data_IF_158120276633
#
_entry.id   IF_158120276633
#
_cell.length_a   1.000
_cell.length_b   1.000
_cell.length_c   1.000
_cell.angle_alpha   90.00
_cell.angle_beta   90.00
_cell.angle_gamma   90.00
#
_symmetry.space_group_name_H-M   'P 1'
#
loop_
_entity.id
_entity.type
_entity.pdbx_description
1 polymer ?
#
# COMPACT_ATOMS: atom_id res chain seq x y z
N UNK A 1 -9.47 -11.93 12.73
CA UNK A 1 -8.59 -11.41 11.68
C UNK A 1 -9.97 -10.32 11.50
N UNK A 2 -10.66 -10.49 10.47
CA UNK A 2 -11.40 -10.07 9.44
C UNK A 2 -12.58 -9.11 9.82
N UNK A 3 -13.05 -9.79 11.54
CA UNK A 3 -14.13 -8.86 12.00
C UNK A 3 -13.65 -7.88 12.98
N UNK A 4 -12.53 -8.21 14.07
CA UNK A 4 -11.41 -7.33 14.23
C UNK A 4 -11.06 -5.94 13.79
N UNK A 5 -10.70 -6.59 12.29
CA UNK A 5 -9.90 -5.37 11.64
C UNK A 5 -10.77 -4.28 11.47
N UNK A 6 -12.12 -4.90 10.86
CA UNK A 6 -13.52 -4.60 10.16
C UNK A 6 -14.07 -3.27 11.73
N UNK A 7 -13.95 -3.79 12.56
CA UNK A 7 -14.39 -2.71 13.80
C UNK A 7 -13.60 -1.86 13.63
N UNK A 8 -11.93 -2.24 13.84
CA UNK A 8 -10.68 -1.24 14.16
C UNK A 8 -11.29 0.17 12.96
N UNK A 9 -11.48 -0.52 11.60
CA UNK A 9 -11.18 0.36 10.26
C UNK A 9 -12.67 1.06 10.82
N UNK A 10 -13.75 0.82 11.12
CA UNK A 10 -14.82 1.57 11.32
C UNK A 10 -14.54 2.73 12.76
N UNK A 11 -14.14 1.95 13.93
CA UNK A 11 -13.13 2.95 15.21
C UNK A 11 -12.49 4.61 14.46
N UNK A 12 -11.44 3.80 13.43
CA UNK A 12 -11.14 4.78 12.53
C UNK A 12 -11.28 6.03 12.03
N UNK A 13 -12.64 5.44 11.04
CA UNK A 13 -13.76 6.26 10.30
C UNK A 13 -14.46 6.84 11.12
N UNK A 14 -14.43 6.34 12.42
CA UNK A 14 -15.52 7.30 13.35
C UNK A 14 -14.71 8.59 14.23
N UNK A 15 -13.37 8.09 14.51
CA UNK A 15 -12.15 9.21 15.20
C UNK A 15 -12.08 10.51 14.22
N UNK A 16 -11.29 9.85 13.18
CA UNK A 16 -10.64 11.20 12.43
C UNK A 16 -11.78 12.04 11.65
N UNK A 17 -12.95 11.89 11.78
CA UNK A 17 -13.88 12.78 11.41
C UNK A 17 -14.56 14.05 12.47
N UNK A 18 -13.98 14.44 13.60
CA UNK A 18 -13.97 15.40 14.46
C UNK A 18 -12.37 15.42 15.22
N UNK A 19 -12.65 16.79 15.66
CA UNK A 19 -10.84 17.50 15.79
C UNK A 19 -10.37 16.94 16.75
N UNK A 20 -11.34 16.87 17.96
CA UNK A 20 -11.11 16.33 19.34
C UNK A 20 -10.52 15.02 20.07
N UNK A 21 -10.65 14.09 18.42
CA UNK A 21 -10.32 12.19 18.65
C UNK A 21 -9.54 12.22 17.19
N UNK A 22 -9.17 13.43 16.21
CA UNK A 22 -8.21 13.28 15.17
C UNK A 22 -7.17 12.09 15.74
N UNK A 23 -6.22 12.67 16.40
CA UNK A 23 -5.00 11.98 16.88
C UNK A 23 -5.21 10.94 17.27
N UNK A 24 -6.35 10.44 18.30
CA UNK A 24 -6.75 9.02 18.54
C UNK A 24 -6.96 8.17 17.18
N UNK A 25 -7.85 9.26 16.05
CA UNK A 25 -7.61 8.15 14.75
C UNK A 25 -6.75 8.14 14.66
N UNK A 26 -5.46 8.82 14.17
CA UNK A 26 -4.15 8.43 13.61
C UNK A 26 -4.02 6.96 14.32
N UNK A 27 -3.43 7.32 15.15
CA UNK A 27 -2.80 5.95 16.62
C UNK A 27 -3.58 4.70 16.22
N UNK A 28 -4.87 4.24 16.22
CA UNK A 28 -6.07 3.33 15.12
C UNK A 28 -5.46 3.15 13.85
N UNK A 29 -5.12 3.95 13.18
CA UNK A 29 -4.59 4.12 11.49
C UNK A 29 -3.46 3.25 11.84
N UNK A 30 -2.59 3.71 12.54
CA UNK A 30 -1.13 2.83 12.50
C UNK A 30 -1.12 1.44 13.13
N UNK A 31 -1.88 1.07 14.10
CA UNK A 31 -2.51 0.07 14.56
C UNK A 31 -3.05 -1.14 13.10
N UNK A 32 -3.38 -0.45 12.32
CA UNK A 32 -4.15 -1.39 11.44
C UNK A 32 -3.14 -1.40 10.28
N UNK A 33 -1.99 -0.12 10.14
CA UNK A 33 -0.78 -0.40 9.19
C UNK A 33 0.08 -1.18 9.41
N UNK A 34 0.21 -1.56 10.93
CA UNK A 34 1.40 -2.29 11.42
C UNK A 34 0.65 -4.01 11.89
N UNK A 35 -0.88 -4.18 11.88
CA UNK A 35 -1.24 -5.29 11.83
C UNK A 35 -1.39 -5.99 9.68
N UNK A 36 -1.07 -5.25 8.72
CA UNK A 36 -1.05 -5.44 7.81
C UNK A 36 0.16 -5.65 7.26
N UNK A 37 1.08 -5.15 7.62
CA UNK A 37 2.38 -4.85 7.73
C UNK A 37 3.24 -6.78 8.34
N UNK A 38 2.54 -6.81 9.36
CA UNK A 38 2.88 -8.35 9.63
C UNK A 38 2.33 -9.10 9.36
N UNK A 39 1.02 -9.35 8.65
CA UNK A 39 0.49 -9.85 7.68
C UNK A 39 1.50 -10.12 6.79
N UNK A 40 1.81 -9.13 5.68
CA UNK A 40 3.16 -9.38 4.75
C UNK A 40 4.26 -9.81 5.34
N UNK A 41 5.36 -9.69 6.14
CA UNK A 41 5.95 -10.01 6.80
C UNK A 41 5.91 -11.74 6.83
N UNK A 42 4.37 -12.38 7.64
CA UNK A 42 4.30 -13.57 7.41
C UNK A 42 4.16 -14.26 6.22
N UNK A 43 3.79 -13.45 4.61
CA UNK A 43 3.71 -14.07 3.71
C UNK A 43 5.03 -14.43 3.13
N UNK A 44 6.06 -13.36 3.76
CA UNK A 44 7.45 -12.93 3.20
C UNK A 44 8.32 -14.29 3.28
N UNK A 45 8.21 -14.43 5.12
CA UNK A 45 8.21 -15.70 5.75
C UNK A 45 7.90 -17.28 5.04
N UNK A 46 6.81 -17.64 4.66
CA UNK A 46 6.20 -18.67 4.71
C UNK A 46 5.60 -19.21 3.34
N UNK A 47 5.70 -17.96 2.49
CA UNK A 47 5.21 -18.73 0.94
C UNK A 47 6.61 -18.50 -0.03
N UNK A 48 6.66 -19.29 -1.17
CA UNK A 48 7.39 -19.23 -1.78
C UNK A 48 7.53 -18.29 -2.55
N UNK A 49 8.44 -18.30 -4.03
CA UNK A 49 8.13 -17.39 -5.17
C UNK A 49 6.85 -17.79 -6.24
N UNK A 50 6.57 -19.28 -6.18
CA UNK A 50 5.72 -19.48 -6.87
C UNK A 50 3.99 -19.20 -6.49
N UNK A 51 3.99 -18.82 -4.80
CA UNK A 51 2.70 -18.57 -4.43
C UNK A 51 2.60 -17.10 -4.80
N UNK A 52 3.83 -16.16 -4.62
CA UNK A 52 3.64 -14.95 -4.74
C UNK A 52 2.78 -14.41 -6.20
N UNK A 53 3.40 -15.13 -7.26
CA UNK A 53 3.13 -14.95 -8.90
C UNK A 53 1.93 -15.92 -9.18
N UNK A 54 1.54 -16.78 -8.18
CA UNK A 54 0.15 -17.59 -8.32
C UNK A 54 -1.36 -17.02 -9.04
N UNK A 55 -1.77 -17.76 -9.83
CA UNK A 55 -2.86 -16.61 -10.50
C UNK A 55 -3.90 -17.95 -10.68
N UNK A 56 -4.35 -18.48 -9.72
CA UNK A 56 -5.11 -19.82 -9.76
C UNK A 56 -6.51 -19.19 -10.38
N UNK A 57 -7.09 -18.03 -10.32
CA UNK A 57 -8.49 -17.74 -10.67
C UNK A 57 -8.25 -16.64 -11.97
N UNK A 58 -7.46 -16.98 -13.05
CA UNK A 58 -6.94 -15.48 -13.78
C UNK A 58 -8.52 -14.94 -14.48
N UNK A 59 -9.28 -16.03 -14.84
CA UNK A 59 -10.87 -15.23 -15.41
C UNK A 59 -12.35 -15.18 -14.35
N UNK A 60 -11.64 -15.02 -12.97
CA UNK A 60 -12.24 -14.15 -12.06
C UNK A 60 -12.44 -12.67 -12.22
N UNK A 61 -13.67 -12.07 -11.85
CA UNK A 61 -13.93 -10.67 -11.70
C UNK A 61 -13.29 -10.09 -10.72
N UNK A 62 -12.72 -8.94 -10.87
CA UNK A 62 -12.34 -8.16 -9.31
C UNK A 62 -10.89 -8.56 -9.10
N UNK A 63 -10.54 -8.33 -7.58
CA UNK A 63 -9.75 -9.00 -7.33
C UNK A 63 -9.41 -10.01 -7.12
N UNK A 64 -10.33 -10.97 -7.11
CA UNK A 64 -9.79 -12.76 -7.43
C UNK A 64 -8.73 -13.18 -8.38
N UNK A 65 -8.88 -12.11 -9.40
CA UNK A 65 -7.83 -12.37 -10.61
C UNK A 65 -6.70 -11.93 -10.64
N UNK A 66 -6.33 -11.27 -9.28
CA UNK A 66 -4.65 -10.42 -9.08
C UNK A 66 -4.01 -12.09 -8.45
N UNK A 67 -2.36 -11.94 -8.46
CA UNK A 67 -1.70 -12.47 -7.24
C UNK A 67 -1.27 -11.78 -5.94
N UNK A 68 -0.53 -12.08 -5.57
CA UNK A 68 0.09 -11.70 -3.98
C UNK A 68 0.71 -10.46 -4.84
N UNK A 69 2.10 -10.71 -5.44
CA UNK A 69 2.53 -9.85 -5.47
C UNK A 69 2.36 -8.31 -6.41
N UNK A 70 1.31 -8.94 -7.32
CA UNK A 70 0.02 -7.77 -7.78
C UNK A 70 0.22 -6.98 -7.06
N UNK A 71 -0.75 -7.53 -5.58
CA UNK A 71 -1.63 -7.10 -4.69
C UNK A 71 -0.70 -5.70 -3.86
N UNK A 72 0.38 -6.56 -3.55
CA UNK A 72 1.49 -5.87 -2.57
C UNK A 72 1.97 -4.81 -3.38
N UNK A 73 2.21 -4.51 -4.52
CA UNK A 73 2.43 -3.66 -5.34
C UNK A 73 1.17 -2.57 -5.20
N UNK A 74 0.55 -2.46 -5.90
CA UNK A 74 -0.80 -2.17 -6.30
C UNK A 74 -1.26 -1.15 -4.69
N UNK A 75 -1.13 -1.97 -3.78
CA UNK A 75 -1.57 -1.19 -2.25
C UNK A 75 -0.61 -0.15 -2.02
N UNK A 76 1.10 -0.54 -2.25
CA UNK A 76 1.46 0.02 -1.74
C UNK A 76 2.27 1.63 -3.00
N UNK A 77 1.47 1.29 -4.48
CA UNK A 77 2.07 2.32 -5.07
C UNK A 77 0.96 3.01 -4.91
N UNK A 78 -0.65 3.06 -4.59
CA UNK A 78 -1.48 4.19 -4.21
C UNK A 78 -0.73 4.53 -2.85
N UNK A 79 -0.62 4.23 -1.59
CA UNK A 79 0.04 5.04 -1.10
C UNK A 79 1.24 5.81 -1.22
N UNK A 80 2.08 5.35 -1.97
CA UNK A 80 3.38 6.23 -2.17
C UNK A 80 2.80 7.84 -2.97
N UNK A 81 2.27 7.22 -4.05
CA UNK A 81 1.41 8.47 -5.18
C UNK A 81 0.69 9.20 -3.66
N UNK A 82 -0.19 8.56 -3.21
CA UNK A 82 -1.58 9.44 -2.45
C UNK A 82 -0.19 10.61 -1.62
N UNK A 83 0.55 9.71 -0.67
CA UNK A 83 1.17 10.54 0.52
C UNK A 83 2.35 11.64 -0.04
N UNK A 84 2.64 10.93 -1.13
CA UNK A 84 4.16 11.94 -1.82
C UNK A 84 3.40 13.08 -2.51
N UNK A 85 2.90 12.23 -4.14
CA UNK A 85 2.22 13.68 -4.73
C UNK A 85 0.96 13.99 -4.51
N UNK A 86 -0.18 13.81 -3.90
CA UNK A 86 -0.88 14.39 -3.48
C UNK A 86 -1.07 15.30 -2.16
N UNK A 87 -0.31 14.73 -1.04
CA UNK A 87 -0.50 15.48 0.20
C UNK A 87 1.03 16.11 0.77
N UNK A 88 2.57 15.33 0.39
CA UNK A 88 3.30 16.50 1.27
C UNK A 88 3.56 17.33 -0.72
N UNK A 89 3.66 16.70 -1.78
CA UNK A 89 3.81 17.86 -3.21
C UNK A 89 5.52 17.16 -2.93
N UNK A 90 6.05 16.25 -3.17
CA UNK A 90 7.38 15.64 -2.94
C UNK A 90 7.83 14.86 -3.59
N UNK A 91 8.95 13.86 -3.85
CA UNK A 91 9.28 12.97 -5.04
C UNK A 91 8.71 11.72 -4.15
N UNK A 92 7.81 10.62 -4.81
CA UNK A 92 7.20 8.98 -4.41
C UNK A 92 8.83 8.75 -3.87
N UNK A 93 8.63 8.03 -3.01
CA UNK A 93 9.33 6.71 -2.69
C UNK A 93 10.00 6.12 -3.73
N UNK A 94 9.02 5.59 -4.34
CA UNK A 94 9.62 5.09 -5.93
C UNK A 94 11.07 5.39 -6.60
N UNK A 95 10.98 6.54 -6.81
CA UNK A 95 11.58 7.62 -7.62
C UNK A 95 12.76 8.14 -6.72
N UNK A 96 12.83 8.60 -5.62
CA UNK A 96 13.65 9.03 -4.15
C UNK A 96 14.74 7.77 -4.45
N UNK A 97 13.90 6.49 -3.35
CA UNK A 97 14.62 5.37 -3.29
C UNK A 97 15.27 4.32 -4.20
N UNK A 98 15.12 4.66 -5.94
CA UNK A 98 15.81 4.38 -6.43
C UNK A 98 14.56 2.76 -7.03
N UNK A 99 13.38 2.72 -6.47
CA UNK A 99 12.80 1.76 -6.08
C UNK A 99 12.29 1.05 -7.37
N UNK A 100 12.59 1.58 -8.73
CA UNK A 100 11.74 1.25 -9.83
C UNK A 100 12.87 0.61 -10.71
N UNK A 101 14.42 0.73 -10.33
CA UNK A 101 15.25 -0.27 -11.10
C UNK A 101 15.48 -1.26 -9.82
N UNK A 102 15.47 -1.31 -8.60
CA UNK A 102 15.65 -1.70 -7.65
C UNK A 102 15.00 -3.38 -7.48
N UNK A 103 13.53 -3.15 -7.96
CA UNK A 103 12.54 -4.30 -8.10
C UNK A 103 12.58 -4.42 -9.34
N UNK A 104 13.14 -4.00 -10.17
CA UNK A 104 13.01 -4.31 -11.78
C UNK A 104 11.42 -4.38 -12.24
N UNK A 105 10.97 -3.45 -11.92
CA UNK A 105 9.27 -2.96 -12.40
C UNK A 105 9.49 -2.02 -13.46
N UNK A 106 8.72 -2.83 -14.96
CA UNK A 106 8.50 -2.05 -15.78
C UNK A 106 7.05 -1.09 -15.62
N UNK A 107 6.68 -1.21 -14.73
CA UNK A 107 5.43 -0.12 -14.58
C UNK A 107 5.67 1.19 -13.32
N UNK A 108 5.42 2.32 -13.57
CA UNK A 108 5.33 3.46 -12.62
C UNK A 108 4.23 3.28 -11.88
N UNK A 109 3.04 3.24 -12.17
CA UNK A 109 1.66 3.31 -12.38
C UNK A 109 1.46 2.44 -11.19
N UNK A 110 -0.22 2.59 -10.38
CA UNK A 110 -0.36 1.61 -9.36
C UNK A 110 -0.52 0.29 -10.29
N UNK A 111 -0.70 -0.44 -12.07
CA UNK A 111 -0.88 -1.34 -12.55
C UNK A 111 -2.01 -1.47 -12.52
N UNK A 112 -3.09 -0.87 -12.49
CA UNK A 112 -4.84 -0.82 -12.98
C UNK A 112 -5.14 -1.10 -14.09
N UNK A 113 -3.95 -0.81 -15.13
CA UNK A 113 -4.11 -1.25 -16.20
C UNK A 113 -3.52 -2.64 -16.67
N UNK A 114 -2.71 -3.33 -15.75
CA UNK A 114 -2.66 -4.13 -15.86
C UNK A 114 -4.09 -5.98 -16.07
N UNK A 115 -4.50 -6.41 -16.81
CA UNK A 115 -5.35 -7.44 -16.65
C UNK A 115 -4.62 -9.50 -16.98
N UNK A 116 -4.96 -10.01 -16.55
CA UNK A 116 -4.77 -11.34 -16.98
C UNK A 116 -3.46 -11.75 -16.96
N UNK A 117 -2.99 -12.63 -18.16
CA UNK A 117 -1.45 -12.24 -17.99
C UNK A 117 -0.40 -11.43 -18.08
N UNK A 118 -0.59 -10.55 -18.28
CA UNK A 118 0.07 -9.10 -18.35
C UNK A 118 0.46 -9.36 -16.65
N UNK A 119 -0.98 -9.26 -15.89
CA UNK A 119 -0.32 -9.15 -14.27
C UNK A 119 0.54 -10.56 -13.90
N UNK A 120 0.54 -11.45 -13.98
CA UNK A 120 1.70 -12.44 -14.08
C UNK A 120 2.76 -12.27 -14.95
N UNK A 121 3.00 -11.76 -16.16
CA UNK A 121 3.88 -11.16 -16.91
C UNK A 121 4.87 -9.75 -16.05
N UNK A 122 4.03 -9.16 -15.24
CA UNK A 122 4.73 -8.12 -14.66
C UNK A 122 5.19 -9.15 -13.21
N UNK A 123 4.69 -9.66 -12.55
CA UNK A 123 4.75 -9.91 -11.47
C UNK A 123 6.16 -10.94 -11.51
N UNK A 124 6.18 -11.52 -12.64
CA UNK A 124 7.29 -12.74 -12.47
C UNK A 124 8.79 -12.03 -12.34
N UNK A 125 8.87 -10.57 -12.85
CA UNK A 125 9.70 -9.85 -13.16
C UNK A 125 10.31 -9.20 -12.10
N UNK A 126 9.02 -9.10 -11.13
CA UNK A 126 9.79 -7.99 -9.71
C UNK A 126 10.81 -9.18 -9.02
N UNK A 127 11.60 -8.54 -8.25
CA UNK A 127 12.37 -8.70 -6.91
C UNK A 127 11.81 -8.44 -6.15
N UNK A 128 11.25 -9.76 -5.37
CA UNK A 128 10.14 -9.44 -4.29
C UNK A 128 10.98 -9.09 -2.65
N UNK A 129 12.24 -9.46 -2.73
CA UNK A 129 13.27 -8.56 -1.28
C UNK A 129 12.82 -7.22 -1.81
N UNK A 130 13.45 -6.58 -3.02
CA UNK A 130 13.35 -5.12 -2.87
C UNK A 130 12.09 -4.19 -2.85
N UNK A 131 11.18 -5.40 -3.34
CA UNK A 131 9.46 -4.99 -3.00
C UNK A 131 9.42 -4.91 -1.53
N UNK A 132 9.78 -5.72 -0.60
CA UNK A 132 9.65 -5.78 0.72
C UNK A 132 10.34 -4.22 1.02
N UNK A 133 11.72 -4.20 0.39
CA UNK A 133 12.23 -3.02 1.38
C UNK A 133 11.54 -1.68 0.71
N UNK A 134 10.94 -1.82 -0.60
CA UNK A 134 9.77 -0.73 -1.15
C UNK A 134 8.74 -0.30 -0.37
N UNK A 135 8.29 -1.19 0.44
CA UNK A 135 6.94 -1.37 0.90
C UNK A 135 7.70 -0.78 2.38
N UNK A 136 8.50 -0.87 3.41
CA UNK A 136 8.90 -0.63 4.27
C UNK A 136 8.77 0.59 4.23
N UNK A 137 9.60 1.15 3.51
CA UNK A 137 10.33 2.80 3.64
C UNK A 137 9.02 3.64 2.94
N UNK A 138 7.71 2.94 2.07
CA UNK A 138 6.84 3.87 1.54
C UNK A 138 5.94 3.67 3.11
N UNK A 139 5.71 2.49 3.79
CA UNK A 139 5.15 2.76 5.50
C UNK A 139 5.64 3.86 6.08
N UNK A 140 7.11 3.66 6.24
CA UNK A 140 7.63 4.91 7.17
C UNK A 140 7.01 5.91 6.53
N UNK A 141 7.70 6.46 5.30
CA UNK A 141 7.34 7.67 5.14
C UNK A 141 6.29 8.07 5.21
N UNK A 142 5.04 7.57 4.65
CA UNK A 142 3.92 8.02 4.94
C UNK A 142 2.86 8.34 6.56
N UNK A 143 3.79 7.29 7.60
CA UNK A 143 3.55 7.50 9.10
C UNK A 143 4.21 8.84 9.04
N UNK A 144 5.71 9.16 9.17
CA UNK A 144 5.65 10.41 8.94
C UNK A 144 5.07 11.90 8.61
N UNK A 145 4.80 11.73 7.67
CA UNK A 145 3.57 12.40 6.63
C UNK A 145 2.04 12.47 7.45
N UNK A 146 1.62 11.55 7.57
CA UNK A 146 0.33 11.15 8.65
C UNK A 146 0.54 12.01 9.64
N UNK A 147 1.30 11.40 10.65
CA UNK A 147 1.72 12.40 11.80
C UNK A 147 1.92 13.36 11.60
N UNK A 148 2.41 14.71 10.88
CA UNK A 148 2.18 15.55 10.82
C UNK A 148 1.09 16.31 10.85
N UNK A 149 0.04 16.06 10.22
CA UNK A 149 -1.32 16.51 9.66
C UNK A 149 -1.83 16.60 10.66
N UNK A 150 -2.45 18.04 10.71
CA UNK A 150 -3.90 18.39 11.73
C UNK A 150 -4.75 17.99 11.52
N UNK A 151 -5.80 18.07 12.04
CA UNK A 151 -7.37 18.08 11.38
C UNK A 151 -8.18 19.07 10.22
N UNK A 152 -7.28 20.40 10.66
CA UNK A 152 -7.56 21.45 9.75
C UNK A 152 -6.84 21.35 8.21
N UNK A 153 -6.04 20.55 8.17
CA UNK A 153 -5.73 19.82 6.76
C UNK A 153 -6.28 18.83 6.13
N UNK A 154 -7.24 18.42 6.95
CA UNK A 154 -7.82 17.70 5.98
C UNK A 154 -9.59 18.34 5.45
N UNK A 155 -9.38 20.25 5.53
CA UNK A 155 -10.41 20.45 4.80
C UNK A 155 -9.38 21.45 3.81
N UNK A 156 -8.52 21.52 3.36
CA UNK A 156 -7.85 21.79 2.15
C UNK A 156 -7.80 20.89 1.21
N UNK A 157 -8.48 21.12 -0.12
CA UNK A 157 -8.63 20.50 -0.83
C UNK A 157 -7.34 20.41 -1.27
N UNK A 158 -7.31 19.22 -2.32
CA UNK A 158 -5.92 18.60 -3.11
C UNK A 158 -5.81 20.00 -4.36
N UNK A 159 -4.46 20.49 -4.13
CA UNK A 159 -4.59 21.34 -4.95
C UNK A 159 -4.77 21.06 -6.81
N UNK A 160 -5.37 21.98 -8.02
CA UNK A 160 -5.56 21.86 -8.70
C UNK A 160 -4.58 21.35 -10.12
#
# INVERSE_FOLDING_TARGET
>A
MNKEWSEQNKKLQMLIKKADTFDQGKDVLFELRNDLMNTLLSFRKDLNREDFDSMPFMNADGYHSKNIAYSIWHIFRIEDIVAHTLIKGDDEVLFSGNYQRRINSPVITTGNELVKEQISDFTKQLNIDELYSYIADVKKSTEEIIRSLTYSDLKLGIPD
#
